data_IF_545081946926
#
_entry.id   IF_545081946926
#
_cell.length_a   1.000
_cell.length_b   1.000
_cell.length_c   1.000
_cell.angle_alpha   90.00
_cell.angle_beta   90.00
_cell.angle_gamma   90.00
#
_symmetry.space_group_name_H-M   'P 1'
#
loop_
_entity.id
_entity.type
_entity.pdbx_description
1 polymer ?
2 non-polymer ?
3 water ?
#
# COMPACT_ATOMS: atom_id res chain seq x y z
N UNK A 24 2.87 -33.08 -6.28
CA UNK A 24 2.17 -32.38 -5.23
C UNK A 24 2.43 -30.87 -5.49
N UNK A 25 3.08 -30.16 -4.58
CA UNK A 25 3.03 -28.70 -4.55
C UNK A 25 3.82 -28.07 -5.69
N UNK A 26 3.40 -26.87 -6.09
CA UNK A 26 4.23 -26.07 -6.96
C UNK A 26 5.52 -25.68 -6.23
N UNK A 27 6.62 -25.46 -6.97
CA UNK A 27 7.93 -25.27 -6.32
C UNK A 27 8.20 -23.88 -5.74
N UNK A 28 7.19 -23.03 -5.56
CA UNK A 28 7.51 -21.64 -5.20
C UNK A 28 8.09 -21.55 -3.80
N UNK A 29 7.55 -22.31 -2.84
CA UNK A 29 8.19 -22.33 -1.52
C UNK A 29 9.57 -22.97 -1.58
N UNK A 30 9.69 -24.13 -2.24
CA UNK A 30 10.99 -24.76 -2.33
C UNK A 30 12.05 -23.79 -2.88
N UNK A 31 11.70 -23.02 -3.90
CA UNK A 31 12.67 -22.09 -4.49
C UNK A 31 13.17 -21.09 -3.45
N UNK A 32 12.24 -20.53 -2.66
CA UNK A 32 12.61 -19.57 -1.63
C UNK A 32 13.42 -20.23 -0.53
N UNK A 33 13.06 -21.45 -0.13
CA UNK A 33 13.81 -22.12 0.92
C UNK A 33 15.25 -22.42 0.49
N UNK A 34 15.45 -22.80 -0.78
CA UNK A 34 16.79 -23.16 -1.25
C UNK A 34 17.68 -21.91 -1.29
N UNK A 35 17.16 -20.81 -1.84
CA UNK A 35 17.88 -19.53 -1.83
C UNK A 35 18.00 -18.97 -0.43
N UNK A 36 17.13 -19.41 0.48
CA UNK A 36 17.12 -18.96 1.87
C UNK A 36 16.94 -17.45 1.93
N UNK A 37 16.10 -16.95 1.04
CA UNK A 37 15.83 -15.51 1.02
C UNK A 37 14.50 -15.21 0.36
N UNK A 38 13.87 -14.12 0.81
CA UNK A 38 12.63 -13.66 0.21
C UNK A 38 12.88 -12.22 -0.19
N UNK A 39 12.64 -11.91 -1.46
CA UNK A 39 12.85 -10.56 -1.99
C UNK A 39 11.51 -9.85 -1.96
N UNK A 40 11.41 -8.82 -1.12
CA UNK A 40 10.16 -8.07 -0.90
C UNK A 40 10.34 -6.73 -1.61
N UNK A 41 9.62 -6.50 -2.70
CA UNK A 41 9.68 -5.23 -3.39
C UNK A 41 8.88 -4.18 -2.65
N UNK A 42 9.46 -2.99 -2.47
CA UNK A 42 8.79 -1.92 -1.74
C UNK A 42 9.05 -0.62 -2.47
N UNK A 43 8.08 0.30 -2.37
CA UNK A 43 8.37 1.71 -2.53
C UNK A 43 8.91 2.21 -1.20
N UNK A 44 10.11 2.77 -1.19
CA UNK A 44 10.80 3.06 0.06
C UNK A 44 10.53 4.48 0.56
N UNK A 45 9.41 5.08 0.16
CA UNK A 45 9.00 6.40 0.60
C UNK A 45 7.58 6.40 1.18
N UNK A 46 7.00 5.23 1.46
CA UNK A 46 5.60 5.23 1.91
C UNK A 46 5.58 5.44 3.43
N UNK A 47 5.04 6.56 3.95
CA UNK A 47 5.07 6.76 5.41
C UNK A 47 4.42 5.61 6.18
N UNK A 48 4.94 5.37 7.39
CA UNK A 48 4.51 4.28 8.30
C UNK A 48 4.79 2.87 7.78
N UNK A 49 4.47 2.56 6.52
CA UNK A 49 4.56 1.18 6.04
C UNK A 49 5.99 0.79 5.62
N UNK A 50 6.70 1.67 4.92
CA UNK A 50 8.01 1.34 4.37
C UNK A 50 8.67 2.61 3.88
N UNK A 51 9.47 3.22 4.76
CA UNK A 51 10.07 4.53 4.51
C UNK A 51 11.49 4.52 5.08
N UNK A 52 12.26 5.59 4.79
CA UNK A 52 13.64 5.71 5.27
C UNK A 52 13.70 6.51 6.56
N UNK A 53 14.32 5.93 7.60
CA UNK A 53 14.48 6.64 8.85
C UNK A 53 15.71 7.57 8.77
N UNK A 54 15.99 8.29 9.87
CA UNK A 54 17.09 9.26 9.89
C UNK A 54 18.44 8.62 9.54
N UNK A 55 18.61 7.34 9.81
CA UNK A 55 19.83 6.61 9.49
C UNK A 55 19.80 6.04 8.07
N UNK A 56 18.75 6.32 7.31
CA UNK A 56 18.55 5.88 5.93
C UNK A 56 18.35 4.36 5.84
N UNK A 57 17.83 3.76 6.90
CA UNK A 57 17.39 2.36 6.86
C UNK A 57 15.91 2.30 6.52
N UNK A 58 15.50 1.25 5.82
CA UNK A 58 14.09 1.05 5.52
C UNK A 58 13.40 0.49 6.76
N UNK A 59 12.32 1.15 7.20
CA UNK A 59 11.60 0.79 8.42
C UNK A 59 10.12 0.90 8.12
N UNK A 60 9.32 0.28 8.98
CA UNK A 60 7.90 0.50 8.89
C UNK A 60 7.13 -0.76 9.24
N UNK A 61 5.81 -0.62 9.20
CA UNK A 61 4.91 -1.71 9.58
C UNK A 61 5.15 -2.93 8.70
N UNK A 62 5.18 -2.73 7.38
CA UNK A 62 5.37 -3.85 6.45
C UNK A 62 6.74 -4.47 6.65
N UNK A 63 7.73 -3.63 6.98
CA UNK A 63 9.09 -4.13 7.17
C UNK A 63 9.17 -4.97 8.42
N UNK A 64 8.51 -4.52 9.51
CA UNK A 64 8.56 -5.30 10.73
C UNK A 64 7.89 -6.65 10.52
N UNK A 65 6.77 -6.66 9.78
CA UNK A 65 6.07 -7.92 9.51
C UNK A 65 6.98 -8.89 8.75
N UNK A 66 7.56 -8.44 7.64
CA UNK A 66 8.31 -9.38 6.82
C UNK A 66 9.65 -9.73 7.44
N UNK A 67 10.25 -8.84 8.23
CA UNK A 67 11.49 -9.19 8.90
C UNK A 67 11.28 -10.34 9.89
N UNK A 68 10.19 -10.28 10.66
CA UNK A 68 9.93 -11.31 11.66
C UNK A 68 9.42 -12.59 11.01
N UNK A 69 8.57 -12.46 9.99
CA UNK A 69 8.10 -13.61 9.25
C UNK A 69 9.27 -14.41 8.67
N UNK A 70 10.21 -13.72 8.00
CA UNK A 70 11.35 -14.41 7.42
C UNK A 70 12.24 -15.00 8.52
N UNK A 71 12.35 -14.31 9.65
CA UNK A 71 13.13 -14.88 10.74
C UNK A 71 12.54 -16.23 11.15
N UNK A 72 11.22 -16.27 11.32
CA UNK A 72 10.58 -17.53 11.73
C UNK A 72 10.74 -18.61 10.67
N UNK A 73 10.75 -18.24 9.39
CA UNK A 73 10.91 -19.21 8.31
C UNK A 73 12.36 -19.61 8.07
N UNK A 74 13.31 -19.00 8.78
CA UNK A 74 14.69 -19.38 8.60
C UNK A 74 15.33 -18.86 7.32
N UNK A 75 14.83 -17.74 6.79
CA UNK A 75 15.26 -17.19 5.51
C UNK A 75 15.57 -15.71 5.71
N UNK A 76 16.36 -15.15 4.75
CA UNK A 76 16.78 -13.75 4.87
C UNK A 76 15.82 -12.85 4.12
N UNK A 77 15.29 -11.78 4.75
CA UNK A 77 14.42 -10.85 4.04
C UNK A 77 15.27 -9.84 3.28
N UNK A 78 14.96 -9.62 2.02
CA UNK A 78 15.64 -8.60 1.21
C UNK A 78 14.61 -7.57 0.78
N UNK A 79 14.75 -6.34 1.28
CA UNK A 79 13.79 -5.31 0.97
C UNK A 79 14.36 -4.56 -0.22
N UNK A 80 13.72 -4.70 -1.37
CA UNK A 80 14.28 -4.24 -2.63
C UNK A 80 13.47 -3.05 -3.10
N UNK A 81 14.04 -1.85 -3.12
CA UNK A 81 13.29 -0.69 -3.63
C UNK A 81 13.01 -0.84 -5.12
N UNK A 82 11.75 -0.68 -5.47
CA UNK A 82 11.29 -0.80 -6.85
C UNK A 82 10.63 0.49 -7.30
N UNK A 83 10.53 0.62 -8.63
CA UNK A 83 9.67 1.60 -9.27
C UNK A 83 8.25 1.03 -9.30
N UNK A 84 7.29 1.73 -8.66
CA UNK A 84 6.00 1.10 -8.46
C UNK A 84 5.37 0.67 -9.78
N UNK A 85 5.56 1.48 -10.84
CA UNK A 85 4.93 1.20 -12.13
C UNK A 85 5.46 -0.08 -12.75
N UNK A 86 6.62 -0.56 -12.31
CA UNK A 86 7.27 -1.76 -12.84
C UNK A 86 6.97 -3.01 -12.01
N UNK A 87 6.11 -2.90 -10.99
CA UNK A 87 6.01 -3.95 -10.00
C UNK A 87 5.58 -5.28 -10.61
N UNK A 88 4.66 -5.24 -11.57
CA UNK A 88 4.17 -6.50 -12.17
C UNK A 88 5.27 -7.22 -12.94
N UNK A 89 6.04 -6.47 -13.72
CA UNK A 89 7.15 -7.04 -14.48
C UNK A 89 8.24 -7.55 -13.55
N UNK A 90 8.60 -6.77 -12.52
CA UNK A 90 9.67 -7.21 -11.62
C UNK A 90 9.29 -8.50 -10.90
N UNK A 91 8.02 -8.60 -10.50
CA UNK A 91 7.53 -9.82 -9.86
C UNK A 91 7.51 -10.99 -10.83
N UNK A 92 6.91 -10.80 -12.01
CA UNK A 92 6.72 -11.92 -12.94
C UNK A 92 8.03 -12.40 -13.56
N UNK A 93 9.02 -11.53 -13.69
CA UNK A 93 10.35 -11.95 -14.16
C UNK A 93 11.24 -12.43 -13.02
N UNK A 94 10.76 -12.41 -11.79
CA UNK A 94 11.53 -12.98 -10.70
C UNK A 94 12.56 -12.09 -10.04
N UNK A 95 12.58 -10.79 -10.38
CA UNK A 95 13.48 -9.86 -9.69
C UNK A 95 13.08 -9.75 -8.22
N UNK A 96 11.77 -9.72 -7.93
CA UNK A 96 11.24 -9.79 -6.58
C UNK A 96 10.35 -11.03 -6.46
N UNK A 97 10.03 -11.38 -5.22
CA UNK A 97 9.15 -12.51 -4.92
C UNK A 97 7.76 -12.07 -4.49
N UNK A 98 7.61 -10.83 -4.03
CA UNK A 98 6.33 -10.33 -3.57
C UNK A 98 6.41 -8.82 -3.50
N UNK A 99 5.24 -8.20 -3.30
CA UNK A 99 5.12 -6.74 -3.31
C UNK A 99 4.38 -6.33 -2.03
N UNK A 100 4.96 -5.39 -1.30
CA UNK A 100 4.34 -4.81 -0.11
C UNK A 100 4.24 -3.30 -0.35
N UNK A 101 4.42 -2.46 0.69
CA UNK A 101 4.27 -1.00 0.58
C UNK A 101 2.82 -0.57 0.39
N UNK A 102 1.88 -1.26 1.02
CA UNK A 102 0.49 -0.83 0.97
C UNK A 102 -0.21 -1.20 -0.32
N UNK A 103 -0.03 -2.45 -0.76
CA UNK A 103 -0.61 -2.94 -2.00
C UNK A 103 -2.11 -3.20 -1.82
N UNK A 104 -2.95 -2.49 -2.58
CA UNK A 104 -4.41 -2.63 -2.50
C UNK A 104 -4.96 -3.80 -3.31
N UNK A 105 -5.88 -4.55 -2.71
CA UNK A 105 -6.69 -5.49 -3.47
C UNK A 105 -7.65 -4.73 -4.38
N UNK A 106 -7.67 -5.10 -5.66
CA UNK A 106 -8.71 -4.68 -6.59
C UNK A 106 -9.17 -5.89 -7.37
N UNK A 107 -10.36 -5.78 -7.96
CA UNK A 107 -10.87 -6.89 -8.74
C UNK A 107 -9.98 -7.16 -9.95
N UNK A 108 -9.54 -6.11 -10.63
CA UNK A 108 -8.60 -6.25 -11.76
C UNK A 108 -7.34 -6.99 -11.32
N UNK A 109 -6.76 -6.61 -10.19
CA UNK A 109 -5.50 -7.21 -9.75
C UNK A 109 -5.64 -8.69 -9.39
N UNK A 110 -6.85 -9.14 -9.06
CA UNK A 110 -7.07 -10.58 -8.84
C UNK A 110 -6.76 -11.40 -10.07
N UNK A 111 -6.83 -10.80 -11.26
CA UNK A 111 -6.49 -11.48 -12.51
C UNK A 111 -5.01 -11.40 -12.84
N UNK A 112 -4.20 -10.71 -12.03
CA UNK A 112 -2.79 -10.51 -12.34
C UNK A 112 -1.87 -11.00 -11.24
N UNK A 113 -2.40 -11.24 -10.05
CA UNK A 113 -1.60 -11.55 -8.87
C UNK A 113 -2.32 -12.56 -8.01
N UNK A 114 -1.54 -13.32 -7.25
CA UNK A 114 -2.03 -14.11 -6.13
C UNK A 114 -1.82 -13.28 -4.87
N UNK A 115 -2.89 -12.97 -4.16
CA UNK A 115 -2.80 -12.05 -3.03
C UNK A 115 -3.08 -12.80 -1.74
N UNK A 116 -2.35 -12.46 -0.68
CA UNK A 116 -2.53 -13.18 0.57
C UNK A 116 -3.67 -12.53 1.35
N UNK A 117 -4.13 -13.24 2.38
CA UNK A 117 -5.26 -12.79 3.14
C UNK A 117 -5.00 -11.34 3.60
N UNK A 118 -5.97 -10.45 3.44
CA UNK A 118 -5.73 -9.03 3.74
C UNK A 118 -5.32 -8.79 5.19
N UNK A 119 -4.47 -7.76 5.37
CA UNK A 119 -3.91 -7.51 6.70
C UNK A 119 -4.27 -6.12 7.23
N UNK A 120 -4.75 -5.20 6.40
CA UNK A 120 -5.22 -3.88 6.82
C UNK A 120 -6.40 -3.46 5.95
N UNK A 121 -7.30 -2.64 6.53
CA UNK A 121 -8.27 -1.89 5.75
C UNK A 121 -7.67 -0.56 5.35
N UNK A 122 -8.13 -0.04 4.23
CA UNK A 122 -7.70 1.26 3.77
C UNK A 122 -8.85 1.94 3.06
N UNK A 123 -8.71 3.24 2.88
CA UNK A 123 -9.64 4.01 2.09
C UNK A 123 -8.82 5.05 1.33
N UNK A 124 -9.20 5.31 0.09
CA UNK A 124 -8.64 6.44 -0.65
C UNK A 124 -9.45 7.67 -0.27
N UNK A 125 -8.73 8.76 0.03
CA UNK A 125 -9.31 10.01 0.46
C UNK A 125 -8.75 11.12 -0.43
N UNK A 126 -9.48 12.22 -0.50
CA UNK A 126 -9.10 13.38 -1.31
C UNK A 126 -8.69 14.50 -0.37
N UNK A 127 -7.52 15.07 -0.63
CA UNK A 127 -6.92 16.10 0.20
C UNK A 127 -6.81 17.37 -0.61
N UNK A 128 -7.17 18.50 0.00
CA UNK A 128 -7.06 19.82 -0.61
C UNK A 128 -6.31 20.74 0.34
N UNK A 129 -6.08 21.98 -0.11
CA UNK A 129 -5.62 23.02 0.78
C UNK A 129 -6.78 23.52 1.64
N UNK A 130 -6.53 23.68 2.94
CA UNK A 130 -7.61 23.87 3.89
C UNK A 130 -8.25 25.23 3.75
N UNK A 131 -7.51 26.18 3.22
CA UNK A 131 -7.99 27.56 3.20
C UNK A 131 -8.75 27.85 1.93
N UNK A 132 -9.25 26.79 1.28
CA UNK A 132 -9.92 26.94 0.00
C UNK A 132 -11.41 26.63 0.05
N UNK A 133 -11.92 26.14 1.17
CA UNK A 133 -13.34 25.92 1.32
C UNK A 133 -13.86 24.67 0.65
N UNK A 134 -13.00 23.74 0.25
CA UNK A 134 -13.48 22.49 -0.30
C UNK A 134 -14.13 21.67 0.78
N UNK A 135 -15.37 21.25 0.55
CA UNK A 135 -16.08 20.42 1.54
C UNK A 135 -16.60 19.13 0.92
N UNK A 136 -17.01 19.17 -0.34
CA UNK A 136 -17.66 18.03 -0.96
C UNK A 136 -16.92 17.60 -2.23
N UNK A 137 -17.11 16.33 -2.59
CA UNK A 137 -16.51 15.85 -3.83
C UNK A 137 -17.04 16.62 -5.02
N UNK A 138 -18.30 17.08 -4.95
CA UNK A 138 -18.89 17.80 -6.07
C UNK A 138 -18.10 19.06 -6.40
N UNK A 139 -17.44 19.66 -5.42
CA UNK A 139 -16.62 20.84 -5.68
C UNK A 139 -15.31 20.50 -6.36
N UNK A 140 -15.03 19.23 -6.61
CA UNK A 140 -13.85 18.83 -7.36
C UNK A 140 -14.11 18.82 -8.86
N UNK A 141 -15.34 19.09 -9.29
CA UNK A 141 -15.65 19.08 -10.71
C UNK A 141 -14.86 20.15 -11.44
N UNK A 142 -14.39 19.80 -12.64
CA UNK A 142 -13.61 20.72 -13.47
C UNK A 142 -12.37 21.18 -12.72
N UNK A 143 -11.73 20.25 -12.02
CA UNK A 143 -10.48 20.50 -11.32
C UNK A 143 -9.43 19.54 -11.85
N UNK A 144 -8.19 19.78 -11.44
CA UNK A 144 -7.10 18.85 -11.68
C UNK A 144 -6.75 18.16 -10.38
N UNK A 145 -6.65 16.83 -10.43
CA UNK A 145 -6.40 16.03 -9.24
C UNK A 145 -5.21 15.14 -9.51
N UNK A 146 -4.26 15.13 -8.59
CA UNK A 146 -3.02 14.36 -8.76
C UNK A 146 -3.17 13.04 -8.03
N UNK A 147 -2.63 12.00 -8.65
CA UNK A 147 -2.63 10.67 -8.07
C UNK A 147 -1.24 10.08 -8.27
N UNK A 148 -0.85 9.19 -7.38
CA UNK A 148 0.35 8.41 -7.61
C UNK A 148 0.13 7.45 -8.79
N UNK A 149 1.08 7.42 -9.72
CA UNK A 149 0.96 6.57 -10.89
C UNK A 149 0.85 5.10 -10.50
N UNK A 150 0.06 4.35 -11.29
CA UNK A 150 -0.08 2.90 -11.17
C UNK A 150 -0.57 2.46 -9.80
N UNK A 151 -1.47 3.26 -9.21
CA UNK A 151 -2.12 2.90 -7.96
C UNK A 151 -3.63 2.74 -8.12
N UNK A 152 -4.13 2.72 -9.35
CA UNK A 152 -5.58 2.72 -9.62
C UNK A 152 -6.28 3.89 -8.94
N UNK A 153 -5.56 4.99 -8.67
CA UNK A 153 -6.21 6.17 -8.15
C UNK A 153 -7.07 6.84 -9.19
N UNK A 154 -6.66 6.79 -10.45
CA UNK A 154 -7.49 7.27 -11.54
C UNK A 154 -8.80 6.50 -11.60
N UNK A 155 -8.74 5.18 -11.42
CA UNK A 155 -9.95 4.38 -11.43
C UNK A 155 -10.85 4.72 -10.26
N UNK A 156 -10.24 4.94 -9.08
CA UNK A 156 -11.05 5.33 -7.93
C UNK A 156 -11.81 6.63 -8.20
N UNK A 157 -11.12 7.63 -8.79
CA UNK A 157 -11.77 8.91 -9.08
C UNK A 157 -12.84 8.77 -10.15
N UNK A 158 -12.51 8.08 -11.25
CA UNK A 158 -13.46 7.85 -12.33
C UNK A 158 -14.70 7.09 -11.89
N UNK A 159 -14.68 6.51 -10.69
CA UNK A 159 -15.84 5.83 -10.15
C UNK A 159 -16.69 6.70 -9.23
N UNK A 160 -16.32 7.97 -9.07
CA UNK A 160 -17.16 8.95 -8.39
C UNK A 160 -18.05 9.62 -9.44
N UNK A 161 -19.37 9.51 -9.26
CA UNK A 161 -20.30 10.02 -10.26
C UNK A 161 -20.05 11.49 -10.57
N UNK A 162 -19.89 12.31 -9.52
CA UNK A 162 -19.68 13.74 -9.73
C UNK A 162 -18.49 14.03 -10.65
N UNK A 163 -17.52 13.11 -10.72
CA UNK A 163 -16.21 13.43 -11.28
C UNK A 163 -15.92 12.82 -12.65
N UNK A 164 -16.61 11.76 -13.05
CA UNK A 164 -16.35 11.17 -14.35
C UNK A 164 -16.55 12.21 -15.44
N UNK A 165 -15.60 12.27 -16.37
CA UNK A 165 -15.65 13.18 -17.51
C UNK A 165 -15.61 14.66 -17.09
N UNK A 166 -15.24 14.96 -15.84
CA UNK A 166 -15.12 16.34 -15.40
C UNK A 166 -13.89 16.56 -14.52
N UNK A 167 -12.86 15.75 -14.66
CA UNK A 167 -11.63 15.91 -13.91
C UNK A 167 -10.44 15.71 -14.85
N UNK A 168 -9.37 16.43 -14.58
CA UNK A 168 -8.06 16.19 -15.18
C UNK A 168 -7.22 15.45 -14.14
N UNK A 169 -6.67 14.30 -14.50
CA UNK A 169 -5.89 13.48 -13.58
C UNK A 169 -4.42 13.59 -13.94
N UNK A 170 -3.58 13.99 -12.98
CA UNK A 170 -2.14 14.05 -13.18
C UNK A 170 -1.50 12.94 -12.35
N UNK A 171 -0.76 12.07 -13.01
CA UNK A 171 -0.08 10.96 -12.33
C UNK A 171 1.36 11.36 -12.02
N UNK A 172 1.76 11.13 -10.78
CA UNK A 172 3.08 11.49 -10.29
C UNK A 172 3.80 10.27 -9.71
N UNK A 173 5.11 10.36 -9.61
CA UNK A 173 5.94 9.21 -9.29
C UNK A 173 6.14 8.96 -7.79
N UNK A 174 5.96 9.98 -6.94
CA UNK A 174 6.05 9.79 -5.51
C UNK A 174 4.91 10.47 -4.78
N UNK A 175 4.80 10.14 -3.49
CA UNK A 175 3.78 10.78 -2.66
C UNK A 175 4.16 12.23 -2.39
N UNK A 176 5.47 12.50 -2.20
CA UNK A 176 5.89 13.87 -1.95
C UNK A 176 5.52 14.78 -3.12
N UNK A 177 5.55 14.26 -4.35
CA UNK A 177 5.22 15.07 -5.51
C UNK A 177 3.75 15.51 -5.48
N UNK A 178 2.86 14.64 -4.99
CA UNK A 178 1.46 15.03 -4.84
C UNK A 178 1.35 16.29 -3.98
N UNK A 179 1.98 16.29 -2.82
CA UNK A 179 1.84 17.44 -1.93
C UNK A 179 2.52 18.67 -2.50
N UNK A 180 3.60 18.48 -3.26
CA UNK A 180 4.25 19.60 -3.91
C UNK A 180 3.34 20.25 -4.94
N UNK A 181 2.63 19.44 -5.72
CA UNK A 181 1.70 19.99 -6.70
C UNK A 181 0.54 20.68 -5.98
N UNK A 182 0.10 20.12 -4.85
CA UNK A 182 -0.96 20.73 -4.08
C UNK A 182 -0.52 22.07 -3.50
N UNK A 183 0.71 22.14 -2.98
CA UNK A 183 1.27 23.43 -2.57
C UNK A 183 1.48 24.34 -3.77
N UNK A 184 1.82 23.77 -4.93
CA UNK A 184 2.16 24.57 -6.10
C UNK A 184 0.93 25.21 -6.74
N UNK A 185 -0.23 24.56 -6.68
CA UNK A 185 -1.32 24.94 -7.56
C UNK A 185 -1.30 24.22 -8.90
N UNK A 186 -0.36 23.29 -9.09
CA UNK A 186 -0.35 22.42 -10.25
C UNK A 186 -1.58 21.53 -10.28
N UNK A 187 -2.15 21.27 -9.11
CA UNK A 187 -3.42 20.57 -9.02
C UNK A 187 -4.22 21.22 -7.90
N UNK A 188 -5.52 20.93 -7.88
CA UNK A 188 -6.43 21.43 -6.86
C UNK A 188 -6.68 20.45 -5.73
N UNK A 189 -6.40 19.18 -5.96
CA UNK A 189 -6.58 18.14 -4.96
C UNK A 189 -5.67 16.98 -5.31
N UNK A 190 -5.51 16.07 -4.34
CA UNK A 190 -4.75 14.84 -4.51
C UNK A 190 -5.51 13.68 -3.87
N UNK A 191 -5.21 12.49 -4.37
CA UNK A 191 -5.68 11.23 -3.77
C UNK A 191 -4.52 10.61 -3.00
N UNK A 192 -4.78 10.21 -1.76
CA UNK A 192 -3.81 9.49 -0.95
C UNK A 192 -4.54 8.36 -0.25
N UNK A 193 -3.78 7.39 0.26
CA UNK A 193 -4.35 6.33 1.08
C UNK A 193 -4.39 6.80 2.52
N UNK A 194 -5.54 6.57 3.16
CA UNK A 194 -5.68 6.88 4.57
C UNK A 194 -4.54 6.31 5.40
N UNK A 195 -4.20 5.02 5.18
CA UNK A 195 -3.30 4.31 6.10
C UNK A 195 -1.94 5.02 6.21
N UNK A 196 -1.34 5.40 5.09
CA UNK A 196 -0.03 6.02 5.18
C UNK A 196 -0.11 7.49 5.50
N UNK A 197 -1.32 8.04 5.59
CA UNK A 197 -1.59 9.45 5.89
C UNK A 197 -1.94 9.71 7.36
N UNK A 198 -2.02 8.68 8.20
CA UNK A 198 -2.55 8.89 9.55
C UNK A 198 -1.71 9.88 10.33
N UNK A 199 -0.38 9.82 10.23
CA UNK A 199 0.43 10.85 10.88
C UNK A 199 0.43 12.16 10.10
N UNK A 200 0.59 12.09 8.77
CA UNK A 200 0.75 13.30 7.96
C UNK A 200 -0.39 14.29 8.21
N UNK A 201 -1.62 13.83 8.12
CA UNK A 201 -2.77 14.70 8.19
C UNK A 201 -3.28 14.88 9.62
N UNK A 202 -2.76 14.10 10.56
CA UNK A 202 -2.92 14.45 11.98
C UNK A 202 -2.13 15.71 12.32
N UNK A 203 -1.05 15.98 11.60
CA UNK A 203 -0.07 16.98 11.99
C UNK A 203 0.09 18.14 11.02
N UNK A 204 -0.43 18.06 9.80
CA UNK A 204 -0.21 19.08 8.77
C UNK A 204 -1.51 19.82 8.41
N UNK A 205 -2.25 20.34 9.38
CA UNK A 205 -3.63 20.78 9.08
C UNK A 205 -3.74 21.98 8.15
N UNK A 206 -2.66 22.34 7.45
CA UNK A 206 -2.76 23.21 6.29
C UNK A 206 -3.55 22.50 5.19
N UNK A 207 -3.93 21.24 5.43
CA UNK A 207 -4.60 20.41 4.45
C UNK A 207 -5.98 20.04 4.96
N UNK A 208 -6.91 19.87 4.02
CA UNK A 208 -8.28 19.52 4.33
C UNK A 208 -8.62 18.20 3.65
N UNK A 209 -9.30 17.34 4.36
CA UNK A 209 -9.79 16.08 3.80
C UNK A 209 -11.26 16.21 3.48
N UNK A 210 -11.62 15.89 2.23
CA UNK A 210 -13.03 15.81 1.88
C UNK A 210 -13.68 14.67 2.67
N UNK A 211 -14.81 14.97 3.31
CA UNK A 211 -15.46 14.01 4.21
C UNK A 211 -15.66 12.66 3.54
N UNK A 212 -16.21 12.65 2.32
CA UNK A 212 -16.53 11.40 1.65
C UNK A 212 -15.26 10.78 1.06
N UNK A 213 -14.94 9.57 1.49
CA UNK A 213 -13.87 8.82 0.86
C UNK A 213 -14.34 8.33 -0.51
N UNK A 214 -13.38 8.04 -1.40
CA UNK A 214 -13.75 7.58 -2.73
C UNK A 214 -13.60 6.06 -2.90
N UNK A 215 -13.06 5.37 -1.92
CA UNK A 215 -12.95 3.93 -2.01
C UNK A 215 -12.85 3.36 -0.60
N UNK A 216 -13.24 2.11 -0.47
CA UNK A 216 -12.94 1.34 0.73
C UNK A 216 -12.29 0.05 0.26
N UNK A 217 -11.18 -0.32 0.91
CA UNK A 217 -10.24 -1.27 0.33
C UNK A 217 -9.65 -2.14 1.43
N UNK A 218 -8.94 -3.16 0.98
CA UNK A 218 -8.03 -3.95 1.79
C UNK A 218 -6.64 -3.91 1.19
N UNK A 219 -5.65 -3.93 2.07
CA UNK A 219 -4.25 -4.09 1.70
C UNK A 219 -3.91 -5.57 1.79
N UNK A 220 -2.98 -5.99 0.93
CA UNK A 220 -2.50 -7.36 0.88
C UNK A 220 -1.01 -7.33 0.57
N UNK A 221 -0.42 -8.54 0.46
CA UNK A 221 0.90 -8.71 -0.12
C UNK A 221 0.72 -9.54 -1.39
N UNK A 222 1.29 -9.07 -2.50
CA UNK A 222 1.04 -9.63 -3.83
C UNK A 222 2.17 -10.56 -4.25
N UNK A 223 1.80 -11.71 -4.83
CA UNK A 223 2.72 -12.76 -5.24
C UNK A 223 2.43 -13.15 -6.67
N UNK A 224 3.35 -13.91 -7.28
CA UNK A 224 3.10 -14.42 -8.61
C UNK A 224 1.90 -15.35 -8.58
N UNK A 225 1.14 -15.36 -9.68
CA UNK A 225 -0.13 -16.09 -9.72
C UNK A 225 0.04 -17.56 -9.37
N UNK A 226 1.08 -18.20 -9.90
CA UNK A 226 1.25 -19.63 -9.73
C UNK A 226 1.76 -20.03 -8.35
N UNK A 227 2.18 -19.09 -7.52
CA UNK A 227 3.04 -19.41 -6.37
C UNK A 227 2.20 -19.71 -5.11
N UNK A 228 1.38 -20.74 -5.24
CA UNK A 228 0.45 -21.11 -4.16
C UNK A 228 1.17 -21.63 -2.91
N UNK A 229 2.21 -22.47 -3.07
CA UNK A 229 2.87 -23.01 -1.88
C UNK A 229 3.63 -21.93 -1.12
N UNK A 230 4.26 -20.99 -1.84
CA UNK A 230 4.91 -19.87 -1.17
C UNK A 230 3.89 -19.06 -0.37
N UNK A 231 2.75 -18.74 -0.98
CA UNK A 231 1.76 -17.91 -0.29
C UNK A 231 1.18 -18.66 0.90
N UNK A 232 0.90 -19.96 0.75
CA UNK A 232 0.38 -20.74 1.87
C UNK A 232 1.35 -20.76 3.05
N UNK A 233 2.65 -20.91 2.78
CA UNK A 233 3.63 -20.89 3.86
C UNK A 233 3.62 -19.55 4.57
N UNK A 234 3.65 -18.47 3.79
CA UNK A 234 3.61 -17.12 4.31
C UNK A 234 2.37 -16.91 5.17
N UNK A 235 1.23 -17.33 4.65
CA UNK A 235 -0.03 -17.12 5.38
C UNK A 235 -0.03 -17.88 6.70
N UNK A 236 0.57 -19.08 6.73
CA UNK A 236 0.60 -19.82 7.98
C UNK A 236 1.37 -19.07 9.06
N UNK A 237 2.50 -18.46 8.70
CA UNK A 237 3.29 -17.73 9.67
C UNK A 237 2.62 -16.42 10.06
N UNK A 238 2.04 -15.71 9.08
CA UNK A 238 1.30 -14.49 9.40
C UNK A 238 0.20 -14.77 10.42
N UNK A 239 -0.49 -15.89 10.27
CA UNK A 239 -1.56 -16.22 11.23
C UNK A 239 -0.99 -16.41 12.63
N UNK A 240 0.13 -17.14 12.74
CA UNK A 240 0.78 -17.32 14.02
C UNK A 240 1.18 -15.98 14.61
N UNK A 241 1.74 -15.10 13.78
CA UNK A 241 2.23 -13.81 14.24
C UNK A 241 1.08 -12.89 14.64
N UNK A 242 -0.11 -13.11 14.09
CA UNK A 242 -1.26 -12.28 14.47
C UNK A 242 -1.89 -12.79 15.75
N UNK A 243 -2.06 -14.11 15.86
CA UNK A 243 -2.68 -14.69 17.05
C UNK A 243 -1.81 -14.47 18.28
N UNK A 244 -0.48 -14.53 18.13
CA UNK A 244 0.40 -14.40 19.27
C UNK A 244 0.72 -12.94 19.59
N UNK A 245 0.06 -12.00 18.93
CA UNK A 245 0.04 -10.56 19.23
C UNK A 245 1.27 -9.84 18.70
N UNK A 246 2.16 -10.52 17.98
CA UNK A 246 3.33 -9.83 17.41
C UNK A 246 2.89 -8.75 16.43
N UNK A 247 1.97 -9.08 15.53
CA UNK A 247 1.58 -8.11 14.51
C UNK A 247 0.70 -7.03 15.14
N UNK A 248 -0.29 -7.39 15.98
CA UNK A 248 -1.03 -6.35 16.70
C UNK A 248 -0.14 -5.36 17.42
N UNK A 249 0.95 -5.85 18.00
CA UNK A 249 1.86 -4.96 18.71
C UNK A 249 2.70 -4.15 17.75
N UNK A 250 3.07 -4.70 16.58
CA UNK A 250 3.64 -3.85 15.53
C UNK A 250 2.67 -2.74 15.15
N UNK A 251 1.39 -3.09 15.02
CA UNK A 251 0.40 -2.07 14.66
C UNK A 251 0.31 -0.98 15.72
N UNK A 252 0.32 -1.37 17.00
CA UNK A 252 0.27 -0.38 18.08
C UNK A 252 1.49 0.52 18.04
N UNK A 253 2.66 -0.06 17.75
CA UNK A 253 3.89 0.72 17.58
C UNK A 253 3.74 1.78 16.51
N UNK A 254 3.23 1.40 15.34
CA UNK A 254 3.25 2.29 14.19
C UNK A 254 2.00 3.17 14.04
N UNK A 255 0.86 2.70 14.53
CA UNK A 255 -0.42 3.37 14.35
C UNK A 255 -1.06 3.86 15.65
N UNK A 256 -0.59 3.42 16.80
CA UNK A 256 -1.18 3.81 18.07
C UNK A 256 -2.32 2.90 18.52
N UNK A 257 -2.77 1.99 17.66
CA UNK A 257 -3.79 0.99 17.99
C UNK A 257 -3.60 -0.22 17.10
N UNK A 258 -4.34 -1.29 17.41
CA UNK A 258 -4.26 -2.54 16.65
C UNK A 258 -5.24 -2.47 15.48
N UNK A 259 -4.68 -2.31 14.28
CA UNK A 259 -5.46 -2.24 13.05
C UNK A 259 -5.42 -3.54 12.26
N UNK A 260 -4.78 -4.58 12.78
CA UNK A 260 -4.57 -5.79 11.99
C UNK A 260 -5.91 -6.51 11.79
N UNK A 261 -6.20 -6.91 10.55
CA UNK A 261 -7.41 -7.66 10.27
C UNK A 261 -7.11 -9.08 9.79
N UNK A 262 -5.92 -9.60 10.12
CA UNK A 262 -5.53 -10.91 9.62
C UNK A 262 -6.34 -12.05 10.18
N UNK A 263 -7.18 -11.82 11.20
CA UNK A 263 -8.08 -12.88 11.68
C UNK A 263 -9.44 -12.82 11.00
N UNK A 264 -9.62 -11.94 10.02
CA UNK A 264 -10.83 -11.93 9.20
C UNK A 264 -10.68 -12.97 8.11
N UNK A 265 -11.73 -13.76 7.90
CA UNK A 265 -11.76 -14.77 6.86
C UNK A 265 -12.41 -14.22 5.61
N UNK A 266 -11.69 -14.32 4.50
CA UNK A 266 -12.17 -13.91 3.20
C UNK A 266 -12.43 -15.12 2.34
#
# INVERSE_FOLDING_TARGET
>A
MGSDKIHHHHHHENLYFQGKVEYIEDPSWSKVQVKSALVIGVSDFVPILSFRNEKNEIVGYDIDIFTELCRRLGIHPIFYPIQWAQKEILLNTGVIDCIASGFSVTEERKQHYRMCTPYLQNAKIVVTLAGRGYQTLAQLQNRTIAVEADTAGDEALLNVEALKDHVIIKAMATIDQLYEALDSGTCDAIVVDLIYSLDTLDKNPQYSIINEAISTEYYTFAFRQADASLVAKIESVLAEMNEDETIPNFSRKWFGSNLSILNVRF
#
